data_IF_644124668437
#
_entry.id   IF_644124668437
#
_cell.length_a   1.000
_cell.length_b   1.000
_cell.length_c   1.000
_cell.angle_alpha   90.00
_cell.angle_beta   90.00
_cell.angle_gamma   90.00
#
_symmetry.space_group_name_H-M   'P 1'
#
loop_
_entity.id
_entity.type
_entity.pdbx_description
1 polymer ?
#
# COMPACT_ATOMS: atom_id res chain seq x y z
N UNK A 1 -8.50 -28.31 1.34
CA UNK A 1 -8.62 -27.16 1.15
C UNK A 1 -9.05 -26.54 2.39
N UNK A 2 -7.99 -25.34 2.70
CA UNK A 2 -8.23 -24.17 3.28
C UNK A 2 -9.76 -23.49 3.04
N UNK A 3 -9.83 -22.94 3.33
CA UNK A 3 -11.44 -21.80 3.20
C UNK A 3 -10.84 -20.53 3.74
N UNK A 4 -9.70 -19.98 3.65
CA UNK A 4 -9.13 -18.37 3.71
C UNK A 4 -10.57 -17.73 3.58
N UNK A 5 -11.11 -17.33 2.39
CA UNK A 5 -11.78 -16.31 2.35
C UNK A 5 -12.64 -16.84 3.14
N UNK A 6 -13.66 -17.27 3.96
CA UNK A 6 -14.95 -18.23 4.67
C UNK A 6 -14.23 -17.94 6.16
N UNK A 7 -12.93 -18.03 6.57
CA UNK A 7 -12.63 -17.94 7.88
C UNK A 7 -11.96 -16.71 8.23
N UNK A 8 -11.84 -15.35 7.32
CA UNK A 8 -10.84 -14.23 7.56
C UNK A 8 -12.23 -13.14 8.18
N UNK A 9 -12.96 -13.56 8.39
CA UNK A 9 -13.85 -12.75 9.64
C UNK A 9 -13.01 -12.76 10.99
N UNK A 10 -12.68 -14.34 11.26
CA UNK A 10 -12.49 -14.60 12.71
C UNK A 10 -11.07 -14.04 12.94
N UNK A 11 -10.02 -13.89 11.49
CA UNK A 11 -9.03 -13.09 12.14
C UNK A 11 -9.20 -11.60 11.97
N UNK A 12 -9.91 -10.85 10.87
CA UNK A 12 -10.43 -9.13 11.18
C UNK A 12 -10.79 -9.16 12.41
N UNK A 13 -11.58 -9.52 13.00
CA UNK A 13 -12.42 -9.34 14.29
C UNK A 13 -11.77 -9.41 15.51
N UNK A 14 -10.66 -10.28 15.48
CA UNK A 14 -9.80 -10.96 16.52
C UNK A 14 -8.45 -10.09 16.70
N UNK A 15 -7.98 -9.70 15.24
CA UNK A 15 -6.42 -9.31 15.30
C UNK A 15 -5.50 -10.23 15.45
N UNK A 16 -6.02 -11.86 15.26
CA UNK A 16 -5.14 -12.80 14.56
C UNK A 16 -4.02 -12.67 13.48
N UNK A 17 -3.33 -14.08 13.58
CA UNK A 17 -2.31 -13.89 12.68
C UNK A 17 -3.03 -15.01 11.49
N UNK A 18 -2.72 -14.46 10.00
CA UNK A 18 -2.63 -15.40 8.69
C UNK A 18 -1.23 -16.06 8.36
N UNK A 19 -1.39 -17.00 7.93
CA UNK A 19 -0.03 -16.92 6.83
C UNK A 19 -0.61 -18.06 5.39
N UNK A 20 -0.34 -17.73 4.47
CA UNK A 20 -0.92 -18.31 3.37
C UNK A 20 0.18 -18.95 2.82
N UNK A 21 0.31 -20.04 2.39
CA UNK A 21 1.80 -20.79 1.52
C UNK A 21 0.98 -22.21 0.77
N UNK A 22 1.80 -22.45 0.25
CA UNK A 22 1.50 -23.87 -0.69
C UNK A 22 1.66 -25.08 -0.11
N UNK A 23 2.63 -25.24 1.35
CA UNK A 23 2.76 -26.36 2.34
C UNK A 23 3.23 -25.93 3.34
N UNK A 24 3.41 -26.86 4.21
CA UNK A 24 3.95 -26.50 5.63
C UNK A 24 5.45 -26.71 5.60
N UNK A 25 5.78 -27.64 4.31
CA UNK A 25 7.28 -27.67 4.17
C UNK A 25 7.75 -26.31 3.70
N UNK A 26 6.82 -25.69 3.17
CA UNK A 26 7.35 -24.36 2.37
C UNK A 26 8.52 -23.35 3.16
N UNK A 27 8.92 -22.47 2.53
CA UNK A 27 9.65 -21.52 3.66
C UNK A 27 9.29 -20.53 4.03
N UNK A 28 8.36 -19.67 3.74
CA UNK A 28 7.29 -18.98 3.95
C UNK A 28 6.13 -19.10 5.10
N UNK A 29 5.75 -20.59 4.94
CA UNK A 29 5.28 -21.28 6.21
C UNK A 29 6.16 -21.24 7.31
N UNK A 30 7.23 -22.20 7.32
CA UNK A 30 7.99 -22.40 8.30
C UNK A 30 9.06 -21.23 8.97
N UNK A 31 9.24 -20.21 8.22
CA UNK A 31 10.27 -18.97 8.45
C UNK A 31 8.96 -18.02 9.15
N UNK A 32 7.29 -17.67 8.67
CA UNK A 32 6.85 -17.10 9.53
C UNK A 32 5.91 -17.48 11.09
N UNK A 33 6.16 -19.01 10.84
CA UNK A 33 5.68 -20.00 12.17
C UNK A 33 7.20 -19.63 13.15
N UNK A 34 8.25 -19.93 12.81
CA UNK A 34 9.46 -19.44 13.45
C UNK A 34 9.41 -18.18 14.11
N UNK A 35 9.39 -17.32 13.00
CA UNK A 35 9.09 -15.65 13.43
C UNK A 35 7.89 -15.53 14.36
N UNK A 36 7.19 -15.50 14.78
CA UNK A 36 5.93 -15.67 15.84
C UNK A 36 6.36 -16.49 17.25
N UNK A 37 7.19 -17.11 17.33
CA UNK A 37 8.24 -17.36 18.07
C UNK A 37 9.44 -16.93 18.64
N UNK A 38 10.17 -16.59 17.29
CA UNK A 38 11.53 -16.06 17.66
C UNK A 38 11.10 -14.67 18.36
N UNK A 39 11.38 -14.67 19.55
CA UNK A 39 11.62 -13.58 20.68
C UNK A 39 13.12 -13.02 20.28
N UNK A 40 13.03 -11.45 20.39
CA UNK A 40 14.52 -10.74 20.91
C UNK A 40 14.26 -10.76 21.74
N UNK A 41 13.56 -10.58 22.66
CA UNK A 41 13.58 -10.87 24.13
C UNK A 41 12.93 -11.68 25.24
N UNK A 42 12.78 -12.65 25.21
CA UNK A 42 12.29 -13.95 25.93
C UNK A 42 10.20 -13.48 25.84
N UNK A 43 9.88 -12.74 25.06
CA UNK A 43 8.33 -12.32 24.85
C UNK A 43 7.95 -12.72 23.28
N UNK A 44 6.57 -12.88 22.92
CA UNK A 44 6.37 -12.97 21.91
C UNK A 44 5.94 -11.62 20.89
N UNK A 45 6.21 -10.18 21.97
CA UNK A 45 5.66 -9.42 21.17
C UNK A 45 3.96 -9.24 20.86
N UNK A 46 3.60 -9.93 21.02
CA UNK A 46 1.84 -9.54 21.00
C UNK A 46 1.08 -9.50 22.49
N UNK A 47 0.72 -8.04 22.10
CA UNK A 47 -0.50 -7.76 23.32
C UNK A 47 -1.76 -7.91 23.41
N UNK A 48 -2.52 -8.22 24.34
CA UNK A 48 -4.04 -8.55 24.29
C UNK A 48 -4.97 -8.02 24.52
N UNK A 49 -6.45 -8.33 24.40
CA UNK A 49 -7.55 -7.63 25.54
C UNK A 49 -6.95 -6.07 25.00
N UNK A 50 -7.20 -5.97 23.95
CA UNK A 50 -7.18 -4.28 23.51
C UNK A 50 -8.57 -3.84 23.71
N UNK A 51 -8.81 -2.45 24.06
CA UNK A 51 -10.03 -1.51 23.57
C UNK A 51 -9.44 -0.18 23.41
N UNK A 52 -9.82 -0.16 22.39
CA UNK A 52 -9.32 1.53 21.91
C UNK A 52 -10.72 2.58 21.54
N UNK A 53 -10.40 3.15 22.44
CA UNK A 53 -11.50 4.87 22.34
C UNK A 53 -10.93 5.67 21.65
N UNK A 54 -11.69 6.38 21.00
CA UNK A 54 -11.56 7.79 20.20
C UNK A 54 -12.38 9.20 20.60
N UNK A 55 -12.12 9.85 20.99
CA UNK A 55 -12.30 11.01 21.67
C UNK A 55 -12.24 12.16 20.59
N UNK A 56 -13.33 12.93 19.93
CA UNK A 56 -12.37 14.16 19.28
C UNK A 56 -13.59 15.48 19.48
N UNK A 57 -13.05 16.93 18.84
CA UNK A 57 -14.12 17.97 19.05
C UNK A 57 -15.43 17.61 18.78
N UNK A 58 -16.08 18.48 19.10
CA UNK A 58 -17.52 18.15 18.75
C UNK A 58 -18.27 18.26 17.41
N UNK A 59 -17.53 18.82 16.55
CA UNK A 59 -17.87 19.41 15.04
C UNK A 59 -16.94 18.00 14.05
N UNK A 60 -16.14 17.11 15.07
CA UNK A 60 -15.71 16.08 14.08
C UNK A 60 -16.53 14.68 14.66
N UNK A 61 -16.53 13.47 13.80
CA UNK A 61 -17.59 12.69 13.77
C UNK A 61 -17.10 11.32 13.32
N UNK A 62 -16.90 10.26 13.94
CA UNK A 62 -16.22 8.81 13.47
C UNK A 62 -17.22 8.03 12.42
N UNK A 63 -16.99 8.13 11.48
CA UNK A 63 -17.15 6.72 10.08
C UNK A 63 -17.44 5.56 10.82
N UNK A 64 -16.02 5.15 11.28
CA UNK A 64 -15.80 4.34 11.52
C UNK A 64 -14.62 4.27 11.18
N UNK A 65 -14.18 2.44 11.72
CA UNK A 65 -12.41 1.37 11.23
C UNK A 65 -12.60 0.74 9.87
N UNK A 66 -11.67 0.78 9.56
CA UNK A 66 -11.24 -0.39 8.49
C UNK A 66 -9.93 -0.78 9.50
N UNK A 67 -9.81 -2.31 9.15
CA UNK A 67 -8.43 -2.68 9.88
C UNK A 67 -9.35 -3.95 11.43
N UNK A 68 -7.98 -4.83 11.72
CA UNK A 68 -8.43 -5.73 13.01
C UNK A 68 -9.07 -5.11 14.08
N UNK A 69 -10.45 -5.39 13.96
CA UNK A 69 -10.75 -4.85 15.15
C UNK A 69 -12.20 -5.31 15.35
N UNK A 70 -12.70 -5.13 16.36
CA UNK A 70 -14.59 -5.59 16.68
C UNK A 70 -15.17 -4.31 17.20
N UNK A 71 -16.55 -4.00 16.59
CA UNK A 71 -17.39 -2.77 17.72
C UNK A 71 -18.01 -3.56 18.84
N UNK A 72 -17.50 -1.99 19.93
CA UNK A 72 -17.74 -2.24 20.93
C UNK A 72 -19.63 -1.98 21.06
N UNK A 73 -19.73 -1.82 20.14
CA UNK A 73 -21.44 -0.23 20.14
C UNK A 73 -21.77 0.30 21.39
N UNK A 74 -20.48 1.14 21.59
CA UNK A 74 -20.41 2.14 22.25
C UNK A 74 -21.53 3.64 21.53
N UNK A 75 -22.77 3.12 21.44
CA UNK A 75 -23.59 4.57 20.71
C UNK A 75 -22.80 5.98 21.40
N UNK A 76 -22.91 7.14 20.74
CA UNK A 76 -22.83 8.35 21.23
C UNK A 76 -22.55 9.55 20.08
N UNK A 77 -22.95 10.47 21.06
CA UNK A 77 -22.97 11.93 19.82
C UNK A 77 -21.39 11.73 18.88
N UNK A 78 -20.66 11.24 19.36
CA UNK A 78 -19.52 11.30 18.71
C UNK A 78 -19.49 10.49 16.96
N UNK A 79 -20.31 9.42 17.08
CA UNK A 79 -20.41 8.83 15.88
C UNK A 79 -21.19 9.49 14.90
N UNK A 80 -20.77 9.79 13.36
CA UNK A 80 -21.56 9.82 12.10
C UNK A 80 -23.14 8.69 11.49
N UNK A 81 -23.96 9.52 10.91
CA UNK A 81 -24.44 9.08 10.12
C UNK A 81 -24.18 8.09 9.12
N UNK A 82 -23.10 8.79 8.46
CA UNK A 82 -22.34 7.66 7.38
C UNK A 82 -21.27 6.53 7.97
N UNK A 83 -21.53 5.63 7.64
CA UNK A 83 -20.73 4.29 8.01
C UNK A 83 -19.59 4.28 7.21
N UNK A 84 -18.79 3.72 7.71
CA UNK A 84 -17.61 3.11 6.68
C UNK A 84 -17.08 2.02 7.68
N UNK A 85 -17.17 0.90 7.84
CA UNK A 85 -16.16 -0.75 8.07
C UNK A 85 -17.12 -0.64 9.36
N UNK A 86 -15.90 -1.00 10.54
CA UNK A 86 -16.58 -1.05 11.72
C UNK A 86 -17.32 0.43 12.02
N UNK A 87 -18.37 0.72 11.87
CA UNK A 87 -18.62 2.26 12.53
C UNK A 87 -19.61 2.26 13.63
N UNK A 88 -20.48 3.03 13.97
CA UNK A 88 -22.06 3.49 14.76
C UNK A 88 -21.00 3.41 15.98
N UNK A 89 -20.12 3.51 16.63
CA UNK A 89 -19.09 3.39 17.65
C UNK A 89 -18.61 4.25 18.01
N UNK A 90 -17.88 4.54 19.34
CA UNK A 90 -16.62 5.26 19.47
C UNK A 90 -15.19 4.36 19.94
N UNK A 91 -15.86 3.23 20.31
CA UNK A 91 -14.90 2.58 21.01
C UNK A 91 -14.68 0.63 20.30
N UNK A 92 -13.45 0.37 20.09
CA UNK A 92 -13.40 -1.01 19.45
C UNK A 92 -12.57 -1.73 20.50
N UNK A 93 -12.68 -3.37 20.12
CA UNK A 93 -12.17 -4.20 20.80
C UNK A 93 -11.14 -4.72 19.56
N UNK A 94 -9.88 -5.02 20.62
CA UNK A 94 -8.45 -5.86 19.93
C UNK A 94 -8.05 -6.53 20.34
N UNK A 95 -8.39 -7.71 20.07
CA UNK A 95 -8.16 -9.35 20.86
C UNK A 95 -6.72 -9.75 20.71
N UNK A 96 -5.85 -9.65 19.72
CA UNK A 96 -4.69 -9.62 19.85
C UNK A 96 -4.26 -8.24 18.77
N UNK A 97 -3.08 -7.77 18.77
CA UNK A 97 -2.57 -6.77 18.99
C UNK A 97 -1.00 -6.27 18.76
N UNK A 98 0.28 -5.93 18.48
CA UNK A 98 1.08 -5.80 17.69
C UNK A 98 2.05 -4.41 18.01
N UNK A 99 2.78 -4.50 17.57
CA UNK A 99 3.46 -3.02 17.32
C UNK A 99 3.08 -2.61 15.67
N UNK A 100 2.98 -3.21 14.97
CA UNK A 100 2.72 -3.44 13.59
C UNK A 100 1.27 -3.08 13.28
N UNK A 101 0.34 -3.22 14.10
CA UNK A 101 -0.68 -3.15 14.02
C UNK A 101 -1.32 -1.88 13.90
N UNK A 102 -2.08 -1.49 12.70
CA UNK A 102 -2.84 -0.39 12.38
C UNK A 102 -4.21 -0.40 11.59
N UNK A 103 -4.60 0.71 11.94
CA UNK A 103 -6.02 0.57 11.91
C UNK A 103 -6.27 1.93 10.89
N UNK A 104 -7.53 1.97 10.16
CA UNK A 104 -7.53 3.08 9.57
C UNK A 104 -9.18 3.50 9.61
N UNK A 105 -8.98 5.11 10.20
CA UNK A 105 -10.33 5.34 10.98
C UNK A 105 -10.77 6.63 9.87
N UNK A 106 -12.04 6.88 9.90
CA UNK A 106 -12.52 7.45 8.30
C UNK A 106 -13.23 8.15 9.61
N UNK A 107 -13.17 10.04 9.45
CA UNK A 107 -13.94 11.29 10.10
C UNK A 107 -15.03 11.69 8.71
N UNK A 108 -16.03 12.38 9.83
CA UNK A 108 -16.40 13.18 8.75
C UNK A 108 -16.57 14.38 9.55
N UNK A 109 -16.54 15.58 8.99
CA UNK A 109 -15.63 16.81 9.43
C UNK A 109 -17.31 17.57 9.62
N UNK A 110 -17.68 18.09 9.88
CA UNK A 110 -18.98 19.51 10.14
C UNK A 110 -18.82 20.31 8.95
N UNK A 111 -19.51 20.67 8.19
CA UNK A 111 -19.22 21.71 7.25
C UNK A 111 -19.91 23.17 8.42
N UNK A 112 -19.20 24.01 8.68
CA UNK A 112 -20.05 25.69 8.96
C UNK A 112 -20.35 26.52 8.15
N UNK A 113 -21.46 25.93 7.23
CA UNK A 113 -22.29 26.55 6.36
C UNK A 113 -22.55 27.68 7.21
N UNK A 114 -21.82 29.01 7.44
CA UNK A 114 -22.48 29.91 8.14
C UNK A 114 -21.49 31.08 7.27
N UNK A 115 -22.09 32.40 7.02
CA UNK A 115 -20.95 33.46 6.39
C UNK A 115 -21.00 34.78 7.41
N UNK A 116 -21.42 34.25 8.60
CA UNK A 116 -21.63 35.09 9.99
C UNK A 116 -20.93 34.49 11.15
N UNK A 117 -20.06 34.32 10.98
CA UNK A 117 -18.52 33.95 11.85
C UNK A 117 -17.68 35.18 11.79
N UNK A 118 -17.87 36.18 11.93
CA UNK A 118 -17.01 37.09 11.96
C UNK A 118 -17.03 37.51 13.61
N UNK A 119 -17.49 36.46 14.51
CA UNK A 119 -17.06 36.64 15.92
C UNK A 119 -16.45 34.93 16.03
N UNK A 120 -15.21 35.32 16.49
CA UNK A 120 -14.24 33.98 16.99
C UNK A 120 -14.62 32.88 17.74
N UNK A 121 -14.33 32.33 17.35
CA UNK A 121 -13.70 30.96 18.16
C UNK A 121 -12.07 31.47 18.19
N UNK A 122 -11.86 31.58 19.08
CA UNK A 122 -10.17 31.91 20.06
C UNK A 122 -9.71 30.67 19.79
N UNK A 123 -10.11 29.28 19.58
CA UNK A 123 -9.85 27.86 19.20
C UNK A 123 -10.06 27.51 17.50
N UNK A 124 -9.01 27.82 16.83
CA UNK A 124 -9.11 27.27 15.04
C UNK A 124 -8.68 26.26 15.35
N UNK A 125 -8.17 25.10 16.26
CA UNK A 125 -7.75 23.98 16.34
C UNK A 125 -9.09 22.68 16.54
N UNK A 126 -9.13 21.66 16.03
CA UNK A 126 -9.81 20.19 16.69
C UNK A 126 -8.44 19.43 16.93
N UNK A 127 -9.60 18.24 18.25
CA UNK A 127 -8.46 17.69 18.85
C UNK A 127 -8.93 16.37 18.34
N UNK A 128 -8.23 15.23 17.99
CA UNK A 128 -8.61 13.96 18.76
C UNK A 128 -7.75 13.36 19.71
N UNK A 129 -7.96 12.54 20.19
CA UNK A 129 -7.34 11.94 21.53
C UNK A 129 -8.04 9.96 21.29
N UNK A 130 -7.19 9.42 21.02
CA UNK A 130 -6.66 8.01 20.90
C UNK A 130 -6.38 6.87 21.68
N UNK A 131 -6.81 6.64 22.27
CA UNK A 131 -6.69 5.30 23.76
C UNK A 131 -7.14 4.45 23.63
N UNK A 132 -5.87 3.35 23.95
CA UNK A 132 -5.68 2.04 24.09
C UNK A 132 -5.26 1.38 24.83
N UNK A 133 -6.22 0.78 25.82
CA UNK A 133 -6.61 -0.34 26.88
C UNK A 133 -6.00 -1.02 26.73
N UNK A 134 -4.89 -2.29 26.89
CA UNK A 134 -4.49 -3.67 26.37
C UNK A 134 -3.70 -4.00 27.68
N UNK A 135 -3.48 -5.54 27.86
CA UNK A 135 -2.83 -6.52 28.64
C UNK A 135 -1.81 -6.24 27.36
N UNK A 136 -0.33 -5.50 28.13
CA UNK A 136 0.76 -6.45 27.33
C UNK A 136 1.59 -7.49 27.12
N UNK A 137 2.38 -7.61 27.06
CA UNK A 137 2.90 -9.14 26.58
C UNK A 137 3.54 -9.40 28.09
N UNK A 138 4.26 -8.42 28.91
CA UNK A 138 4.51 -8.79 30.30
C UNK A 138 3.31 -9.10 31.64
N UNK A 139 1.95 -8.85 30.72
CA UNK A 139 1.05 -9.32 31.73
C UNK A 139 0.53 -8.16 32.14
N UNK A 140 1.37 -6.65 32.15
CA UNK A 140 0.69 -5.82 32.95
C UNK A 140 -0.04 -4.90 31.83
N UNK A 141 -1.60 -4.47 32.40
CA UNK A 141 -2.18 -3.78 31.83
C UNK A 141 -1.57 -2.04 31.59
N UNK A 142 -1.89 -1.97 30.77
CA UNK A 142 -1.59 -0.91 30.42
C UNK A 142 -2.27 0.24 29.36
N UNK A 143 -1.84 1.47 29.84
CA UNK A 143 -2.89 2.81 28.58
C UNK A 143 -1.79 3.58 27.76
N UNK A 144 -2.23 3.40 26.57
CA UNK A 144 -1.66 4.10 25.71
C UNK A 144 -2.66 5.20 25.00
N UNK A 145 -2.45 6.55 25.14
CA UNK A 145 -2.51 7.99 25.01
C UNK A 145 -2.11 8.90 23.98
N UNK A 146 -3.13 8.88 23.03
CA UNK A 146 -2.38 10.04 21.60
C UNK A 146 -2.97 11.02 21.35
N UNK A 147 -2.81 12.51 21.75
CA UNK A 147 -3.39 13.22 21.56
C UNK A 147 -3.03 13.86 20.15
N UNK A 148 -3.82 14.41 19.36
CA UNK A 148 -3.21 14.74 17.57
C UNK A 148 -4.45 16.31 18.01
N UNK A 149 -3.57 17.56 17.59
CA UNK A 149 -4.73 18.95 17.18
C UNK A 149 -4.63 18.95 15.70
N UNK A 150 -5.45 19.68 14.68
CA UNK A 150 -5.34 20.02 13.44
C UNK A 150 -6.28 21.26 13.58
N UNK A 151 -5.78 22.21 12.14
CA UNK A 151 -6.50 23.63 12.51
C UNK A 151 -7.32 23.53 11.45
N UNK A 152 -8.73 24.15 11.63
CA UNK A 152 -9.44 24.31 10.31
C UNK A 152 -9.32 25.54 9.73
N UNK A 153 -9.68 25.45 8.15
CA UNK A 153 -8.86 26.18 7.12
C UNK A 153 -10.20 26.65 6.61
N UNK A 154 -10.71 28.14 6.51
CA UNK A 154 -12.02 29.03 6.45
C UNK A 154 -10.80 29.92 5.02
N UNK A 155 -11.84 30.47 4.45
CA UNK A 155 -11.18 32.14 3.55
C UNK A 155 -10.86 31.70 2.51
N UNK A 156 -10.60 32.34 1.90
CA UNK A 156 -9.29 32.96 0.73
C UNK A 156 -8.12 32.45 1.23
N UNK A 157 -7.80 31.75 -0.22
CA UNK A 157 -6.37 30.97 0.33
C UNK A 157 -6.52 29.46 0.73
N UNK A 158 -7.59 28.67 1.38
CA UNK A 158 -8.04 27.62 1.65
C UNK A 158 -7.70 26.31 1.22
N UNK A 159 -7.56 26.63 -0.16
CA UNK A 159 -7.08 25.35 -1.09
C UNK A 159 -5.61 24.99 -1.01
N UNK A 160 -5.18 26.37 -1.01
CA UNK A 160 -3.64 26.04 -0.57
C UNK A 160 -3.09 25.29 0.58
N UNK A 161 -3.71 26.24 1.64
CA UNK A 161 -3.42 25.61 3.00
C UNK A 161 -3.99 23.69 3.19
N UNK A 162 -4.99 23.36 2.37
CA UNK A 162 -5.40 22.14 2.33
C UNK A 162 -4.52 21.05 1.26
N UNK A 163 -3.64 21.83 0.63
CA UNK A 163 -2.67 20.88 -0.58
C UNK A 163 -1.73 20.86 0.67
N UNK A 164 -1.11 22.14 1.51
CA UNK A 164 -0.15 21.46 2.07
C UNK A 164 -0.05 20.65 3.31
N UNK A 165 -1.34 20.57 4.00
CA UNK A 165 -1.38 19.04 4.65
C UNK A 165 -2.16 17.99 3.58
N UNK A 166 -1.93 18.11 2.57
CA UNK A 166 -2.37 16.57 1.61
C UNK A 166 -0.92 15.82 2.11
N UNK A 167 -1.19 14.24 2.44
CA UNK A 167 -0.56 13.34 2.55
C UNK A 167 -0.95 12.27 1.22
N UNK A 168 0.21 12.27 0.16
CA UNK A 168 -0.32 11.56 -0.66
C UNK A 168 -0.43 9.93 -0.73
N UNK A 169 0.64 9.47 0.27
CA UNK A 169 0.97 8.13 0.88
C UNK A 169 -0.23 7.66 1.37
N UNK A 170 -0.58 8.29 2.73
CA UNK A 170 -2.02 7.79 3.61
C UNK A 170 -3.12 7.89 3.08
N UNK A 171 -2.99 8.95 2.38
CA UNK A 171 -4.33 9.13 0.98
C UNK A 171 -4.55 7.79 0.51
N UNK A 172 -3.57 7.18 -0.41
CA UNK A 172 -3.41 6.48 -1.33
C UNK A 172 -3.95 4.79 -0.59
N UNK A 173 -2.79 4.31 0.36
CA UNK A 173 -2.97 3.15 1.48
C UNK A 173 -4.76 3.89 2.36
N UNK A 174 -5.29 5.02 2.44
CA UNK A 174 -6.69 4.75 2.81
C UNK A 174 -7.72 4.79 1.56
N UNK A 175 -7.64 5.37 0.32
CA UNK A 175 -8.36 4.56 -0.79
C UNK A 175 -8.46 3.27 -1.25
N UNK A 176 -7.20 2.56 -0.89
CA UNK A 176 -6.72 1.23 -1.08
C UNK A 176 -8.21 0.11 -0.45
N UNK A 177 -7.65 0.40 0.93
CA UNK A 177 -8.52 0.08 2.27
C UNK A 177 -10.21 0.73 2.15
N UNK A 178 -10.50 1.78 1.36
CA UNK A 178 -11.91 2.24 1.29
C UNK A 178 -12.46 1.42 0.08
N UNK A 179 -11.66 1.43 -1.39
CA UNK A 179 -11.86 0.66 -2.41
C UNK A 179 -11.96 -1.01 -2.15
N UNK A 180 -11.15 -1.53 -1.68
CA UNK A 180 -11.62 -2.74 -1.04
C UNK A 180 -12.59 -3.14 -0.03
N UNK A 181 -12.89 -2.27 0.77
CA UNK A 181 -13.88 -2.51 1.96
C UNK A 181 -14.88 -2.15 0.94
N UNK A 182 -15.32 -1.08 0.17
CA UNK A 182 -16.53 -1.47 -0.79
C UNK A 182 -16.92 -2.36 -1.61
N UNK A 183 -15.80 -2.95 -2.62
CA UNK A 183 -16.15 -3.88 -3.49
C UNK A 183 -16.40 -5.32 -2.54
N UNK A 184 -16.37 -5.35 -0.77
CA UNK A 184 -16.80 -6.62 -0.02
C UNK A 184 -18.14 -6.30 -0.01
N UNK A 185 -18.23 -5.03 0.55
CA UNK A 185 -19.70 -4.51 1.13
C UNK A 185 -20.82 -4.27 0.09
N UNK A 186 -20.36 -3.91 -1.11
CA UNK A 186 -21.28 -3.22 -2.36
C UNK A 186 -21.61 -4.48 -3.38
N UNK A 187 -22.72 -4.90 -3.85
CA UNK A 187 -22.92 -5.64 -4.91
C UNK A 187 -23.00 -4.75 -5.99
N UNK A 188 -22.25 -5.59 -7.22
CA UNK A 188 -22.24 -4.41 -8.48
C UNK A 188 -21.31 -3.48 -8.44
N UNK A 189 -20.54 -2.98 -7.18
CA UNK A 189 -19.78 -2.25 -7.03
C UNK A 189 -18.39 -1.96 -8.31
N UNK A 190 -18.49 -0.81 -9.49
CA UNK A 190 -17.29 -1.15 -10.07
C UNK A 190 -15.93 -0.06 -9.57
N UNK A 191 -14.87 -0.94 -8.90
CA UNK A 191 -13.97 0.08 -8.13
C UNK A 191 -13.05 0.64 -9.40
N UNK A 192 -12.41 0.35 -10.34
CA UNK A 192 -11.90 1.32 -11.15
C UNK A 192 -12.94 2.43 -11.33
N UNK A 193 -14.03 2.38 -11.71
CA UNK A 193 -14.41 3.96 -12.09
C UNK A 193 -14.59 4.83 -10.33
N UNK A 194 -14.97 3.91 -9.49
CA UNK A 194 -14.87 4.73 -8.26
C UNK A 194 -13.80 5.35 -8.35
N UNK A 195 -12.38 4.78 -8.66
CA UNK A 195 -11.34 5.36 -8.57
C UNK A 195 -10.89 6.78 -8.91
N UNK A 196 -11.23 6.06 -10.53
CA UNK A 196 -11.11 7.30 -11.67
C UNK A 196 -11.97 8.55 -11.51
N UNK A 197 -13.28 8.44 -10.86
CA UNK A 197 -13.93 9.41 -10.19
C UNK A 197 -13.40 9.98 -9.12
N UNK A 198 -13.17 9.37 -8.39
CA UNK A 198 -12.31 10.36 -7.40
C UNK A 198 -10.84 11.14 -7.36
N UNK A 199 -9.63 10.32 -8.57
CA UNK A 199 -8.79 11.29 -8.54
C UNK A 199 -9.27 12.36 -9.61
N UNK A 200 -10.21 12.28 -10.69
CA UNK A 200 -10.33 13.66 -11.65
C UNK A 200 -10.76 14.70 -10.74
N UNK A 201 -11.84 14.32 -9.81
CA UNK A 201 -12.20 15.41 -8.73
C UNK A 201 -11.44 15.72 -8.51
N UNK A 202 -10.18 15.28 -7.92
CA UNK A 202 -8.85 15.66 -7.04
C UNK A 202 -8.24 16.65 -8.21
N UNK A 203 -7.90 16.10 -8.81
CA UNK A 203 -7.42 16.71 -9.73
C UNK A 203 -7.54 18.46 -10.60
N UNK A 204 -9.19 18.03 -10.68
CA UNK A 204 -9.81 18.98 -11.18
C UNK A 204 -10.42 20.45 -10.34
N UNK A 205 -10.52 19.79 -8.81
CA UNK A 205 -10.52 20.76 -7.83
C UNK A 205 -9.26 20.91 -6.88
N UNK A 206 -7.85 20.79 -7.21
CA UNK A 206 -6.34 20.88 -6.76
C UNK A 206 -5.40 21.02 -7.84
N UNK A 207 -5.72 21.01 -8.90
CA UNK A 207 -4.81 20.65 -10.19
C UNK A 207 -4.67 22.64 -10.94
N UNK A 208 -3.50 22.92 -11.05
CA UNK A 208 -3.52 24.00 -11.77
C UNK A 208 -3.50 24.23 -13.06
N UNK A 209 -4.40 24.44 -13.91
CA UNK A 209 -4.79 24.46 -15.51
C UNK A 209 -5.17 25.99 -16.25
N UNK A 210 -5.35 25.52 -17.51
CA UNK A 210 -6.10 26.70 -18.18
C UNK A 210 -7.01 25.34 -18.54
N UNK A 211 -8.32 25.97 -18.85
CA UNK A 211 -9.60 25.05 -19.10
C UNK A 211 -9.80 25.17 -20.79
N UNK A 212 -10.24 23.72 -20.88
CA UNK A 212 -10.04 23.18 -22.27
C UNK A 212 -8.60 22.83 -23.17
N UNK A 213 -7.41 23.35 -22.30
CA UNK A 213 -5.94 23.30 -22.66
C UNK A 213 -5.39 21.88 -21.38
N UNK A 214 -5.09 20.91 -22.22
CA UNK A 214 -4.57 19.72 -21.13
C UNK A 214 -3.08 19.79 -21.03
N UNK A 215 -2.34 20.23 -22.07
CA UNK A 215 -0.94 20.78 -21.56
C UNK A 215 -0.32 21.27 -20.64
N UNK A 216 -0.89 22.20 -20.11
CA UNK A 216 -0.99 22.92 -19.43
C UNK A 216 -1.15 23.07 -17.54
N UNK A 217 -1.49 21.47 -17.70
CA UNK A 217 -2.11 20.78 -16.30
C UNK A 217 -0.77 20.62 -15.55
N UNK A 218 -0.75 20.93 -14.31
CA UNK A 218 0.16 20.38 -13.29
C UNK A 218 -0.57 20.22 -12.10
N UNK A 219 0.40 19.44 -10.91
CA UNK A 219 -0.25 19.38 -9.94
C UNK A 219 1.12 20.07 -8.76
N UNK A 220 0.60 20.48 -7.91
CA UNK A 220 1.64 20.60 -6.73
C UNK A 220 2.45 19.48 -6.25
N UNK A 221 3.95 19.10 -5.54
CA UNK A 221 4.63 17.89 -5.33
C UNK A 221 3.79 17.23 -4.19
N UNK A 222 3.12 17.98 -3.22
CA UNK A 222 2.41 17.45 -2.41
C UNK A 222 1.20 15.93 -2.96
N UNK A 223 0.79 16.17 -4.10
CA UNK A 223 -0.26 15.69 -4.96
C UNK A 223 0.30 14.88 -6.22
N UNK A 224 1.61 15.34 -6.81
CA UNK A 224 2.21 14.68 -7.70
C UNK A 224 2.12 13.42 -8.23
N UNK A 225 2.57 12.52 -7.32
CA UNK A 225 2.45 11.37 -7.02
C UNK A 225 1.33 10.30 -6.75
N UNK A 226 0.39 11.14 -6.40
CA UNK A 226 -1.05 10.60 -6.15
C UNK A 226 -2.12 9.82 -6.93
N UNK A 227 -1.93 10.40 -8.49
CA UNK A 227 -2.20 9.48 -9.77
C UNK A 227 -1.54 8.29 -10.18
N UNK A 228 0.33 8.58 -10.10
CA UNK A 228 0.93 7.00 -10.04
C UNK A 228 0.08 6.31 -9.13
N UNK A 229 0.13 6.63 -8.16
CA UNK A 229 -0.11 5.48 -6.98
C UNK A 229 -1.98 4.57 -7.19
N UNK A 230 -3.01 5.64 -7.94
CA UNK A 230 -4.63 5.42 -8.40
C UNK A 230 -3.37 4.54 -9.52
N UNK A 231 -2.84 4.86 -10.59
CA UNK A 231 -2.85 4.10 -11.81
C UNK A 231 -2.41 2.47 -11.02
N UNK A 232 -1.43 2.49 -10.39
CA UNK A 232 -0.76 1.15 -9.72
C UNK A 232 -2.22 0.14 -8.95
N UNK A 233 -3.11 1.10 -7.90
CA UNK A 233 -3.96 0.62 -7.32
C UNK A 233 -4.98 -0.03 -8.39
N UNK A 234 -5.41 0.69 -9.55
CA UNK A 234 -6.36 -0.12 -10.24
C UNK A 234 -6.37 -1.19 -10.74
N UNK A 235 -4.91 -1.39 -11.08
CA UNK A 235 -4.44 -2.86 -12.02
C UNK A 235 -3.71 -3.56 -10.42
N UNK A 236 -3.58 -3.45 -9.19
CA UNK A 236 -3.32 -4.32 -8.43
C UNK A 236 -4.27 -5.64 -7.89
N UNK A 237 -3.82 -6.41 -7.38
CA UNK A 237 -4.34 -7.39 -6.86
C UNK A 237 -5.41 -7.52 -5.72
N UNK A 238 -5.55 -6.08 -5.57
CA UNK A 238 -6.93 -6.32 -4.78
C UNK A 238 -8.22 -5.52 -4.96
N UNK A 239 -7.67 -5.10 -6.80
CA UNK A 239 -9.00 -4.49 -7.73
C UNK A 239 -9.08 -5.84 -8.76
N UNK A 240 -8.06 -6.01 -9.57
CA UNK A 240 -8.03 -6.81 -10.37
C UNK A 240 -7.86 -7.90 -9.43
N UNK A 241 -9.15 -8.81 -9.41
CA UNK A 241 -9.04 -10.02 -8.56
C UNK A 241 -8.92 -11.47 -10.03
N UNK A 242 -9.54 -10.82 -10.88
CA UNK A 242 -8.75 -11.78 -12.07
C UNK A 242 -7.10 -12.71 -11.60
N UNK A 243 -7.26 -13.63 -12.21
CA UNK A 243 -6.11 -14.46 -11.83
C UNK A 243 -6.18 -14.89 -10.06
N UNK A 244 -6.73 -14.23 -9.46
CA UNK A 244 -6.36 -14.88 -7.79
C UNK A 244 -7.47 -15.69 -7.36
N UNK A 245 -7.11 -16.56 -7.38
CA UNK A 245 -8.34 -17.31 -5.89
C UNK A 245 -8.60 -16.87 -5.02
N UNK A 246 -9.93 -16.62 -4.21
CA UNK A 246 -10.73 -15.80 -3.52
C UNK A 246 -10.02 -15.95 -1.92
N UNK A 247 -9.42 -17.00 -1.81
CA UNK A 247 -8.16 -17.44 -0.36
C UNK A 247 -6.70 -16.51 -0.52
N UNK A 248 -6.77 -16.18 -2.14
CA UNK A 248 -5.81 -15.34 -2.31
C UNK A 248 -6.16 -13.48 -1.94
N UNK A 249 -6.83 -13.27 -2.49
CA UNK A 249 -7.63 -12.27 -2.32
C UNK A 249 -8.20 -11.87 -0.83
N UNK A 250 -8.29 -12.69 -0.34
CA UNK A 250 -9.01 -12.39 1.35
C UNK A 250 -7.85 -11.94 1.82
N UNK A 251 -6.94 -13.38 1.50
CA UNK A 251 -5.35 -12.80 2.31
C UNK A 251 -4.50 -11.73 2.71
N UNK A 252 -4.77 -10.77 0.63
CA UNK A 252 -3.91 -9.65 0.40
C UNK A 252 -4.94 -8.39 1.54
N UNK A 253 -5.85 -8.62 0.85
CA UNK A 253 -6.86 -7.71 1.90
C UNK A 253 -6.56 -7.43 3.54
N UNK A 254 -6.60 -8.32 4.02
CA UNK A 254 -6.31 -9.19 5.32
C UNK A 254 -5.29 -8.08 5.85
N UNK A 255 -4.17 -8.51 4.90
CA UNK A 255 -2.68 -7.62 5.29
C UNK A 255 -2.77 -5.84 5.23
N UNK A 256 -3.40 -6.05 4.06
CA UNK A 256 -3.67 -4.15 3.90
C UNK A 256 -4.22 -3.72 4.40
N UNK A 257 -5.29 -4.27 5.45
CA UNK A 257 -5.93 -3.83 6.11
C UNK A 257 -5.39 -3.74 7.88
N UNK A 258 -4.15 -4.78 7.96
CA UNK A 258 -3.47 -4.56 9.38
C UNK A 258 -2.02 -3.63 9.30
N UNK A 259 -1.89 -3.59 8.26
CA UNK A 259 -0.33 -2.82 7.65
C UNK A 259 -0.01 -1.64 7.69
N UNK A 260 0.89 -1.15 8.17
CA UNK A 260 1.18 0.41 7.81
C UNK A 260 1.09 1.24 6.73
N UNK A 261 1.12 2.63 6.78
CA UNK A 261 1.10 3.23 5.19
C UNK A 261 2.78 2.61 4.28
N UNK A 262 3.54 2.81 4.62
CA UNK A 262 4.68 2.73 3.97
C UNK A 262 4.63 1.19 3.68
N UNK A 263 3.96 0.14 4.19
CA UNK A 263 3.60 -1.25 3.69
C UNK A 263 2.71 -1.23 2.62
N UNK A 264 1.78 -0.44 3.16
CA UNK A 264 0.51 -0.46 2.38
C UNK A 264 1.05 0.21 0.77
N UNK A 265 1.53 1.38 1.06
CA UNK A 265 2.73 1.84 -0.39
C UNK A 265 3.07 0.81 -0.84
N UNK A 266 3.66 -0.12 -0.56
CA UNK A 266 4.59 -0.87 -1.06
C UNK A 266 4.08 -2.18 -1.80
N UNK A 267 2.75 -2.36 -1.09
CA UNK A 267 1.73 -3.31 -1.77
C UNK A 267 1.23 -2.92 -2.97
N UNK A 268 0.83 -1.36 -3.08
CA UNK A 268 0.02 -0.40 -4.23
C UNK A 268 1.33 -0.34 -5.27
N UNK A 269 2.44 -0.27 -5.00
CA UNK A 269 3.13 0.73 -6.24
C UNK A 269 4.59 -0.19 -5.53
N UNK A 270 5.04 -1.50 -5.90
CA UNK A 270 6.23 -2.16 -5.93
C UNK A 270 7.09 -1.10 -5.83
N UNK A 271 8.09 -1.61 -5.03
CA UNK A 271 9.58 -0.79 -5.23
C UNK A 271 10.60 -1.81 -5.95
N UNK A 272 11.32 -0.77 -6.99
CA UNK A 272 12.15 -1.98 -7.66
C UNK A 272 13.71 -1.10 -8.01
N UNK A 273 14.60 -1.96 -7.59
CA UNK A 273 16.31 -1.17 -7.60
C UNK A 273 16.90 -2.05 -8.72
N UNK A 274 17.94 -1.26 -9.29
CA UNK A 274 18.60 -1.94 -10.38
C UNK A 274 20.03 -2.24 -9.58
N UNK A 275 21.09 -2.94 -9.86
CA UNK A 275 21.92 -3.08 -9.87
C UNK A 275 22.79 -3.76 -11.07
N UNK A 276 23.83 -2.90 -11.29
CA UNK A 276 24.65 -2.62 -12.40
C UNK A 276 26.22 -2.57 -12.28
N UNK A 277 27.39 -3.08 -13.22
CA UNK A 277 28.61 -2.51 -12.61
C UNK A 277 29.30 -1.45 -13.15
N UNK A 278 28.01 -0.28 -13.44
CA UNK A 278 28.35 1.31 -14.16
C UNK A 278 27.89 2.51 -12.39
N UNK A 279 26.73 1.80 -11.80
CA UNK A 279 26.34 2.37 -11.20
C UNK A 279 26.20 1.58 -9.80
N UNK A 280 26.14 2.44 -8.79
CA UNK A 280 25.74 1.07 -7.77
C UNK A 280 24.24 0.73 -7.15
N UNK A 281 23.37 0.49 -6.69
CA UNK A 281 22.27 0.12 -6.62
C UNK A 281 21.41 1.48 -6.60
N UNK A 282 20.62 1.63 -7.49
CA UNK A 282 19.53 2.33 -7.54
C UNK A 282 18.45 2.23 -7.64
N UNK A 283 16.95 3.12 -7.26
CA UNK A 283 15.77 3.35 -7.87
C UNK A 283 15.75 3.41 -8.90
N UNK A 284 14.68 2.71 -9.66
CA UNK A 284 14.29 2.96 -10.83
C UNK A 284 12.94 2.67 -10.97
N UNK A 285 12.45 3.42 -12.11
CA UNK A 285 10.92 3.29 -12.78
C UNK A 285 10.38 1.79 -12.68
N UNK A 286 9.48 1.68 -12.17
CA UNK A 286 8.21 0.33 -12.00
C UNK A 286 7.75 0.07 -13.38
N UNK A 287 8.49 -0.17 -14.31
CA UNK A 287 8.80 0.22 -15.98
C UNK A 287 9.12 -1.04 -16.57
N UNK A 288 9.12 -1.51 -17.49
CA UNK A 288 9.66 -2.18 -18.45
C UNK A 288 10.74 -2.00 -19.15
N UNK A 289 10.98 -1.00 -19.24
CA UNK A 289 12.65 0.25 -19.42
C UNK A 289 13.20 -0.18 -18.76
N UNK A 290 12.84 -0.71 -17.40
CA UNK A 290 14.32 -1.13 -16.61
C UNK A 290 14.79 -2.28 -16.70
N UNK A 291 14.35 -3.19 -17.84
CA UNK A 291 14.88 -4.15 -18.19
C UNK A 291 15.97 -4.27 -18.88
N UNK A 292 17.44 -4.21 -18.65
CA UNK A 292 18.34 -4.49 -19.96
C UNK A 292 18.99 -5.64 -19.16
N UNK A 293 19.43 -6.38 -20.19
CA UNK A 293 20.47 -7.62 -20.26
C UNK A 293 21.77 -7.54 -19.24
N UNK A 294 22.04 -6.86 -18.54
CA UNK A 294 23.51 -6.41 -18.14
C UNK A 294 22.87 -5.77 -16.21
N UNK A 295 22.05 -6.06 -15.96
CA UNK A 295 21.40 -5.58 -14.82
C UNK A 295 20.50 -6.88 -14.01
N UNK A 296 20.82 -6.74 -12.75
CA UNK A 296 19.92 -7.10 -11.80
C UNK A 296 19.19 -6.52 -11.10
N UNK A 297 17.87 -6.58 -11.16
CA UNK A 297 16.57 -6.14 -10.82
C UNK A 297 15.95 -6.72 -9.38
N UNK A 298 15.99 -6.07 -8.64
CA UNK A 298 15.21 -6.37 -7.28
C UNK A 298 13.78 -5.53 -6.95
N UNK A 299 13.08 -6.71 -7.30
CA UNK A 299 11.39 -5.99 -6.64
C UNK A 299 10.81 -6.65 -5.71
N UNK A 300 10.42 -5.20 -4.90
CA UNK A 300 10.09 -5.88 -3.86
C UNK A 300 8.25 -5.79 -3.63
N UNK A 301 7.42 -6.41 -3.57
CA UNK A 301 6.43 -6.16 -3.90
C UNK A 301 5.37 -6.70 -2.68
N UNK A 302 5.99 -6.44 -1.50
CA UNK A 302 5.59 -6.58 -0.16
C UNK A 302 5.01 -8.01 0.04
N UNK A 303 4.48 -8.88 -0.37
CA UNK A 303 4.16 -10.51 -0.57
C UNK A 303 5.44 -10.97 -1.52
N UNK A 304 5.62 -10.85 -2.61
CA UNK A 304 6.94 -11.25 -3.20
C UNK A 304 8.49 -10.19 -3.37
N UNK A 305 9.22 -10.61 -3.30
CA UNK A 305 10.29 -10.24 -3.82
C UNK A 305 10.94 -11.18 -4.59
N UNK A 306 11.42 -10.18 -5.78
CA UNK A 306 12.05 -10.82 -7.10
C UNK A 306 13.47 -10.46 -7.00
N UNK A 307 13.87 -11.40 -7.06
CA UNK A 307 15.66 -11.12 -7.70
C UNK A 307 16.04 -11.71 -9.35
N UNK A 308 15.94 -10.30 -10.16
CA UNK A 308 15.44 -10.63 -11.85
C UNK A 308 17.03 -10.53 -12.61
N UNK A 309 17.98 -11.18 -12.61
CA UNK A 309 19.00 -11.43 -13.83
C UNK A 309 18.66 -11.01 -14.86
N UNK A 310 19.09 -10.40 -15.54
CA UNK A 310 19.33 -9.81 -17.43
C UNK A 310 19.82 -10.86 -17.68
N UNK A 311 19.89 -11.09 -19.41
CA UNK A 311 20.23 -12.20 -19.89
C UNK A 311 21.68 -12.61 -19.85
N UNK A 312 22.47 -11.57 -19.71
CA UNK A 312 23.85 -11.22 -19.97
C UNK A 312 24.31 -11.56 -18.55
N UNK A 313 24.36 -11.09 -17.56
CA UNK A 313 24.37 -11.50 -16.23
C UNK A 313 23.89 -13.47 -15.77
N UNK A 314 22.61 -13.71 -16.33
CA UNK A 314 21.86 -14.79 -16.23
C UNK A 314 23.34 -15.73 -16.82
N UNK A 315 23.82 -15.07 -18.22
CA UNK A 315 24.55 -16.15 -18.75
C UNK A 315 25.93 -16.32 -18.29
N UNK A 316 26.22 -15.31 -17.57
CA UNK A 316 27.45 -15.13 -17.22
C UNK A 316 27.66 -16.03 -15.54
N UNK A 317 26.35 -15.90 -15.25
CA UNK A 317 26.57 -16.66 -13.64
C UNK A 317 26.52 -18.22 -14.30
N UNK A 318 25.79 -19.03 -15.08
CA UNK A 318 25.68 -20.15 -15.87
C UNK A 318 27.29 -20.39 -16.15
N UNK A 319 27.62 -19.60 -16.75
CA UNK A 319 29.57 -19.84 -17.03
C UNK A 319 30.62 -20.13 -16.12
N UNK A 320 29.88 -19.75 -14.69
CA UNK A 320 30.44 -20.18 -13.51
C UNK A 320 32.00 -18.70 -13.40
N UNK A 321 31.58 -17.62 -14.17
CA UNK A 321 32.42 -16.23 -13.77
C UNK A 321 32.88 -16.14 -12.36
N UNK A 322 31.74 -15.82 -11.62
CA UNK A 322 31.75 -15.38 -10.04
C UNK A 322 33.02 -16.52 -9.42
N UNK A 323 32.85 -17.57 -9.81
CA UNK A 323 33.93 -18.93 -9.00
C UNK A 323 35.52 -18.46 -9.76
N UNK A 324 35.62 -17.33 -10.66
CA UNK A 324 36.88 -17.48 -11.05
C UNK A 324 37.58 -16.39 -11.04
N UNK A 325 39.25 -16.26 -10.37
CA UNK A 325 39.67 -15.32 -10.21
C UNK A 325 40.18 -14.26 -10.90
N UNK A 326 39.97 -12.93 -10.64
CA UNK A 326 40.08 -11.57 -11.31
C UNK A 326 38.22 -10.78 -11.36
N UNK A 327 37.35 -12.40 -10.93
CA UNK A 327 36.19 -11.93 -11.16
C UNK A 327 35.27 -11.38 -9.96
N UNK A 328 36.19 -10.70 -9.13
CA UNK A 328 35.21 -10.58 -7.57
C UNK A 328 34.03 -9.45 -7.19
N UNK A 329 34.20 -8.62 -8.43
CA UNK A 329 33.26 -7.92 -8.98
C UNK A 329 31.87 -7.95 -8.69
N UNK A 330 32.08 -9.17 -9.92
CA UNK A 330 30.50 -9.99 -11.11
C UNK A 330 30.61 -11.00 -9.52
N UNK A 331 30.99 -11.52 -8.58
CA UNK A 331 30.72 -12.45 -7.62
C UNK A 331 29.75 -11.15 -6.64
N UNK A 332 30.01 -10.00 -5.84
CA UNK A 332 29.54 -9.15 -5.78
C UNK A 332 28.40 -8.79 -5.82
N UNK A 333 28.44 -8.15 -7.24
CA UNK A 333 27.15 -7.77 -7.53
C UNK A 333 26.05 -8.98 -7.90
N UNK A 334 26.44 -10.06 -7.68
CA UNK A 334 25.11 -11.03 -8.04
C UNK A 334 25.00 -11.16 -5.98
N UNK A 335 25.81 -11.07 -4.99
CA UNK A 335 25.86 -10.97 -4.16
C UNK A 335 24.65 -9.88 -3.17
N UNK A 336 24.82 -9.02 -3.86
CA UNK A 336 24.30 -7.66 -3.11
C UNK A 336 22.72 -7.56 -3.22
N UNK A 337 22.06 -7.73 -3.93
CA UNK A 337 20.73 -8.18 -4.24
C UNK A 337 19.74 -9.10 -3.22
N UNK A 338 21.01 -10.01 -3.27
CA UNK A 338 20.88 -11.25 -2.05
C UNK A 338 20.17 -10.38 -0.62
N UNK A 339 21.47 -9.63 -0.24
CA UNK A 339 21.61 -9.32 1.36
C UNK A 339 20.27 -8.13 1.23
N UNK A 340 20.21 -7.57 0.06
CA UNK A 340 19.08 -6.67 0.76
C UNK A 340 17.61 -7.37 0.60
N UNK A 341 17.27 -8.81 -0.56
CA UNK A 341 16.55 -9.31 -0.45
C UNK A 341 16.06 -9.95 1.08
N UNK A 342 17.51 -10.57 1.89
CA UNK A 342 17.44 -11.29 2.89
C UNK A 342 17.16 -10.02 4.45
N UNK A 343 17.57 -8.56 4.05
CA UNK A 343 17.29 -7.98 4.85
C UNK A 343 15.77 -7.69 4.68
N UNK A 344 15.01 -7.70 3.67
CA UNK A 344 13.47 -6.93 3.68
C UNK A 344 12.83 -8.46 4.04
N UNK A 345 13.80 -9.86 3.31
CA UNK A 345 12.44 -10.78 4.27
C UNK A 345 12.90 -11.33 5.78
N UNK A 346 14.16 -10.44 6.31
CA UNK A 346 14.40 -10.56 8.03
C UNK A 346 13.17 -9.33 8.57
N UNK A 347 12.88 -8.28 8.08
CA UNK A 347 11.98 -7.57 8.92
C UNK A 347 10.17 -7.75 8.66
N UNK A 348 9.95 -8.19 7.47
CA UNK A 348 8.57 -8.29 7.29
C UNK A 348 8.18 -9.35 7.85
N UNK A 349 6.67 -9.36 8.07
CA UNK A 349 5.78 -10.30 8.74
C UNK A 349 4.79 -10.32 7.93
N UNK A 350 3.91 -11.76 7.77
CA UNK A 350 4.41 -13.11 7.03
C UNK A 350 5.55 -12.69 5.88
N UNK A 351 6.41 -13.85 6.38
CA UNK A 351 8.18 -13.74 5.41
C UNK A 351 6.80 -13.80 3.52
N UNK A 352 7.84 -12.93 2.98
CA UNK A 352 7.29 -12.85 1.74
C UNK A 352 7.76 -13.61 1.09
N UNK A 353 7.19 -14.50 -0.47
CA UNK A 353 7.97 -15.10 -1.36
C UNK A 353 8.85 -15.01 -1.56
N UNK A 354 10.71 -15.45 -1.70
CA UNK A 354 11.65 -15.02 -2.76
C UNK A 354 11.49 -15.95 -3.83
N UNK A 355 11.63 -15.18 -5.27
CA UNK A 355 11.83 -15.59 -6.38
C UNK A 355 13.27 -15.26 -7.00
N UNK A 356 13.86 -16.37 -7.66
CA UNK A 356 14.95 -15.91 -8.01
C UNK A 356 14.99 -16.30 -9.22
N UNK A 357 14.68 -15.15 -10.45
CA UNK A 357 14.72 -15.81 -11.86
C UNK A 357 15.63 -14.86 -12.91
N UNK A 358 15.66 -15.46 -14.13
CA UNK A 358 16.64 -14.86 -15.41
C UNK A 358 15.75 -13.98 -16.37
N UNK A 359 15.97 -13.32 -17.60
CA UNK A 359 15.21 -13.20 -17.95
C UNK A 359 14.81 -13.93 -19.02
N UNK A 360 13.37 -14.28 -19.54
CA UNK A 360 12.79 -15.11 -20.54
C UNK A 360 12.38 -16.53 -19.78
N UNK A 361 13.01 -16.75 -18.10
CA UNK A 361 12.52 -17.54 -17.56
C UNK A 361 11.03 -17.62 -16.82
N UNK A 362 10.21 -18.47 -16.53
CA UNK A 362 8.96 -18.73 -16.43
C UNK A 362 8.44 -17.91 -15.12
N UNK A 363 9.54 -17.96 -13.92
CA UNK A 363 9.27 -17.16 -13.43
C UNK A 363 9.72 -15.47 -13.35
N UNK A 364 9.75 -15.30 -14.54
CA UNK A 364 9.84 -13.60 -14.53
C UNK A 364 8.74 -12.81 -14.75
N UNK A 365 7.98 -13.83 -15.22
CA UNK A 365 6.23 -13.01 -14.61
C UNK A 365 5.47 -12.57 -13.63
N UNK A 366 6.53 -13.45 -12.42
CA UNK A 366 6.08 -12.21 -11.19
C UNK A 366 6.24 -10.83 -11.49
N UNK A 367 7.96 -10.44 -12.21
CA UNK A 367 8.44 -9.11 -12.17
C UNK A 367 7.04 -8.12 -13.05
N UNK A 368 7.70 -9.10 -14.41
CA UNK A 368 6.59 -8.66 -15.29
C UNK A 368 4.92 -8.51 -15.11
N UNK A 369 4.69 -8.94 -14.41
CA UNK A 369 3.02 -8.67 -14.11
C UNK A 369 2.95 -7.58 -13.41
N UNK A 370 4.30 -6.73 -12.80
CA UNK A 370 3.71 -5.45 -11.62
C UNK A 370 4.61 -4.32 -12.57
N UNK A 371 5.00 -4.29 -13.34
CA UNK A 371 5.79 -3.42 -14.65
C UNK A 371 4.54 -2.71 -15.01
N UNK A 372 5.08 -1.17 -15.37
CA UNK A 372 3.95 -0.39 -16.50
C UNK A 372 4.99 -0.98 -17.87
N UNK A 373 3.38 -0.94 -18.88
CA UNK A 373 3.83 -1.56 -20.35
C UNK A 373 3.99 -0.31 -21.27
N UNK A 374 4.96 0.10 -21.05
CA UNK A 374 5.46 1.50 -21.64
C UNK A 374 5.84 0.83 -23.29
N UNK A 375 6.23 -0.39 -23.51
CA UNK A 375 6.45 -0.70 -24.25
C UNK A 375 5.54 -2.05 -24.71
N UNK A 376 4.95 -2.23 -25.71
CA UNK A 376 3.95 -2.82 -25.74
C UNK A 376 3.92 -3.64 -27.13
N UNK A 377 3.52 -4.79 -27.76
CA UNK A 377 3.88 -5.21 -29.28
C UNK A 377 3.04 -4.10 -30.13
N UNK A 378 2.00 -3.22 -29.85
CA UNK A 378 1.48 -2.23 -30.92
C UNK A 378 2.48 -1.02 -30.78
N UNK A 379 3.54 -0.84 -29.92
CA UNK A 379 4.43 0.32 -29.94
C UNK A 379 5.69 0.51 -31.28
N UNK A 380 5.18 1.94 -31.70
CA UNK A 380 6.09 1.86 -32.97
C UNK A 380 8.05 1.24 -32.57
N UNK A 381 7.46 1.80 -31.55
CA UNK A 381 9.70 1.81 -31.36
C UNK A 381 10.06 0.04 -30.28
N UNK A 382 10.62 -0.98 -31.57
CA UNK A 382 11.07 -1.90 -30.62
C UNK A 382 11.90 -1.81 -29.00
N UNK A 383 11.85 -2.71 -28.80
CA UNK A 383 12.52 -2.57 -26.98
C UNK A 383 14.24 -2.57 -27.66
N UNK A 384 14.95 -2.24 -26.36
CA UNK A 384 16.49 -1.78 -27.35
C UNK A 384 17.18 -3.21 -26.99
N UNK A 385 18.59 -3.37 -27.33
CA UNK A 385 18.75 -4.62 -27.14
C UNK A 385 19.12 -5.47 -25.77
N UNK A 386 19.03 -6.19 -25.55
CA UNK A 386 18.43 -7.19 -24.11
C UNK A 386 17.24 -6.02 -23.02
N UNK A 387 16.76 -5.48 -23.84
CA UNK A 387 15.27 -5.15 -23.05
C UNK A 387 14.53 -6.16 -23.01
N UNK A 388 13.14 -5.92 -22.97
CA UNK A 388 11.72 -6.55 -22.58
C UNK A 388 10.45 -5.76 -23.50
N UNK A 389 9.33 -6.50 -23.68
CA UNK A 389 8.07 -6.25 -23.94
C UNK A 389 7.21 -6.80 -23.52
N UNK A 390 6.14 -6.22 -23.12
CA UNK A 390 4.95 -6.35 -22.35
C UNK A 390 3.80 -6.51 -23.35
N UNK A 391 3.48 -8.49 -23.44
CA UNK A 391 2.27 -8.66 -23.95
C UNK A 391 1.05 -8.28 -23.36
N UNK A 392 0.34 -7.52 -23.04
CA UNK A 392 -1.08 -6.63 -23.07
C UNK A 392 -1.77 -5.59 -23.14
N UNK A 393 -2.99 -5.62 -23.17
CA UNK A 393 -3.66 -4.74 -23.44
C UNK A 393 -3.81 -3.67 -22.81
N UNK A 394 -3.39 -3.59 -21.31
CA UNK A 394 -3.66 -2.33 -20.35
C UNK A 394 -2.49 -1.37 -20.76
N UNK A 395 -3.57 -0.47 -20.47
CA UNK A 395 -2.69 1.14 -20.58
C UNK A 395 -2.03 1.63 -20.29
N UNK A 396 -0.84 2.10 -20.89
CA UNK A 396 0.31 2.82 -19.53
C UNK A 396 0.21 3.57 -19.25
N UNK A 397 1.02 4.32 -17.96
CA UNK A 397 0.57 5.34 -17.08
C UNK A 397 1.10 6.92 -17.77
N UNK A 398 1.25 6.31 -19.26
CA UNK A 398 1.62 7.87 -19.93
C UNK A 398 0.13 7.73 -20.83
N UNK A 399 -0.83 7.37 -21.63
CA UNK A 399 -1.53 7.15 -21.94
C UNK A 399 -2.96 7.32 -20.60
N UNK A 400 -2.64 6.94 -19.47
CA UNK A 400 -3.75 6.90 -18.24
C UNK A 400 -2.99 8.29 -17.70
N UNK A 401 -2.33 9.02 -18.13
CA UNK A 401 -1.78 10.58 -17.34
C UNK A 401 -2.94 11.20 -18.37
N UNK A 402 -2.49 11.36 -19.77
CA UNK A 402 -2.71 11.96 -21.03
C UNK A 402 -4.61 12.14 -20.68
N UNK A 403 -5.29 10.47 -20.35
CA UNK A 403 -6.74 11.03 -20.06
C UNK A 403 -7.33 11.31 -19.15
N UNK A 404 -6.45 11.24 -17.87
CA UNK A 404 -6.72 11.79 -16.94
C UNK A 404 -6.45 13.61 -16.84
N UNK A 405 -5.64 14.31 -17.56
CA UNK A 405 -5.37 15.35 -18.26
C UNK A 405 -6.46 16.06 -18.93
N UNK A 406 -6.84 15.39 -19.82
CA UNK A 406 -8.18 15.83 -20.94
C UNK A 406 -9.22 15.83 -19.88
N UNK A 407 -9.48 14.92 -18.76
CA UNK A 407 -10.78 14.94 -17.91
C UNK A 407 -10.78 16.21 -16.90
N UNK A 408 -9.71 16.13 -16.45
CA UNK A 408 -9.53 17.18 -15.16
C UNK A 408 -9.65 18.74 -15.82
N UNK A 409 -8.96 18.83 -17.02
CA UNK A 409 -9.48 20.34 -17.56
C UNK A 409 -10.65 20.52 -17.71
N UNK A 410 -11.45 20.02 -18.71
CA UNK A 410 -13.23 20.31 -18.68
C UNK A 410 -14.09 20.94 -17.54
#
# INVERSE_FOLDING_TARGET
MCTVAEMKVAVERTGGIVVLAESFGHSVFKDSLRRIFQSSDSDLGLSFNGIFEINCSKDVKIQGIIGPCTSLEKKGPLSSDTVVGQGNTSAWKMCGLDRKTSLCVVFDMAKKDAPDAIGQSQNNLFYFQFLTYYQHHDGQMRLRSTTISRRWVAGSGSVQELITGFDQEAAAAVMARLVSFKMEAEVDFDPVRWLDRALISLCSKFGDYQKEAPSSFSLSPRLSIFPQFIFNLRRSQFIQVFNNSPDETAYFRMMLNRENVANAVVMIQPSLISYSFQSGPEPVLLDVSAIAGDRILLLDSYFTVVIFHGITIAQWRKAGYQHQEGHEVFAQLLQAPQEEADSIIKERFPVPRLVVCDQYGSQARFLLAKLNPSVTYDSDTPPPPGGDMIFTDDASFQVFMEHLQRLAVQ
#
